data_IF_836776338178
#
_entry.id   IF_836776338178
#
_cell.length_a   1.000
_cell.length_b   1.000
_cell.length_c   1.000
_cell.angle_alpha   90.00
_cell.angle_beta   90.00
_cell.angle_gamma   90.00
#
_symmetry.space_group_name_H-M   'P 1'
#
loop_
_entity.id
_entity.type
_entity.pdbx_description
1 polymer ?
#
# COMPACT_ATOMS: atom_id res chain seq x y z
N UNK A 1 7.78 3.52 16.02
CA UNK A 1 7.76 4.39 14.43
C UNK A 1 6.71 5.29 14.26
N UNK A 2 5.68 5.31 15.43
CA UNK A 2 4.77 6.74 15.21
C UNK A 2 4.32 7.05 13.47
N UNK A 3 3.85 5.56 12.79
CA UNK A 3 3.18 5.70 11.93
C UNK A 3 2.02 4.58 11.52
N UNK A 4 1.63 4.72 13.23
CA UNK A 4 -0.26 3.68 12.78
C UNK A 4 -0.92 4.26 11.90
N UNK A 5 -1.02 5.19 11.62
CA UNK A 5 -2.57 5.27 10.79
C UNK A 5 -2.01 4.52 8.91
N UNK A 6 -1.42 5.07 8.84
CA UNK A 6 -0.01 4.23 7.49
C UNK A 6 -0.02 2.59 7.39
N UNK A 7 0.44 1.88 9.04
CA UNK A 7 0.10 0.86 8.71
C UNK A 7 -0.78 0.33 8.64
N UNK A 8 -1.80 1.20 9.78
CA UNK A 8 -3.30 0.78 9.29
C UNK A 8 -3.68 0.63 7.65
N UNK A 9 -3.68 1.67 7.07
CA UNK A 9 -4.17 1.50 5.68
C UNK A 9 -3.15 0.41 4.73
N UNK A 10 -2.67 0.10 4.96
CA UNK A 10 -1.63 -1.36 4.71
C UNK A 10 -2.17 -2.34 5.03
N UNK A 11 -2.61 -2.56 6.09
CA UNK A 11 -2.96 -3.82 6.97
C UNK A 11 -4.67 -3.62 6.28
N UNK A 12 -5.65 -2.87 6.17
CA UNK A 12 -6.44 -2.98 5.34
C UNK A 12 -6.57 -3.46 4.09
N UNK A 13 -5.73 -2.50 2.68
CA UNK A 13 -5.15 -3.24 1.64
C UNK A 13 -5.32 -4.47 1.80
N UNK A 14 -4.56 -5.03 2.57
CA UNK A 14 -4.05 -6.57 2.75
C UNK A 14 -5.20 -7.31 2.84
N UNK A 15 -6.25 -6.86 3.51
CA UNK A 15 -7.35 -7.51 4.07
C UNK A 15 -8.46 -7.54 3.19
N UNK A 16 -7.88 -6.94 1.58
CA UNK A 16 -9.41 -6.90 0.55
C UNK A 16 -8.40 -7.79 -0.51
N UNK A 17 -9.45 -8.14 -1.83
CA UNK A 17 -8.74 -8.26 -2.63
C UNK A 17 -7.72 -7.67 -3.29
N UNK A 18 -7.52 -7.64 -4.61
CA UNK A 18 -6.90 -7.28 -5.55
C UNK A 18 -7.82 -5.47 -5.70
N UNK A 19 -6.63 -4.79 -5.47
CA UNK A 19 -6.97 -3.13 -5.24
C UNK A 19 -7.10 -2.59 -7.02
N UNK A 20 -6.00 -3.35 -7.72
CA UNK A 20 -5.38 -2.94 -9.60
C UNK A 20 -6.51 -4.18 -10.27
N UNK A 21 -6.57 -3.28 -11.12
CA UNK A 21 -7.54 -4.48 -12.42
C UNK A 21 -6.58 -4.65 -13.08
N UNK A 22 -6.53 -5.96 -13.75
CA UNK A 22 -5.93 -6.42 -14.38
C UNK A 22 -6.42 -6.10 -15.81
N UNK A 23 -5.67 -5.19 -16.36
CA UNK A 23 -5.71 -4.96 -17.78
C UNK A 23 -5.64 -6.10 -18.69
N UNK A 24 -7.12 -6.45 -19.82
CA UNK A 24 -7.28 -7.40 -20.50
C UNK A 24 -6.48 -7.57 -22.15
N UNK A 25 -6.52 -5.96 -22.79
CA UNK A 25 -6.43 -5.52 -24.00
C UNK A 25 -5.03 -4.76 -23.75
N UNK A 26 -4.23 -5.01 -24.96
CA UNK A 26 -2.56 -4.57 -25.14
C UNK A 26 -2.63 -3.26 -24.76
N UNK A 27 -3.74 -2.28 -25.34
CA UNK A 27 -3.63 -1.35 -25.33
C UNK A 27 -3.94 -0.65 -23.57
N UNK A 28 -4.74 -1.23 -22.97
CA UNK A 28 -5.35 -1.40 -21.64
C UNK A 28 -3.84 -1.60 -20.36
N UNK A 29 -2.89 -1.80 -21.29
CA UNK A 29 -1.81 -2.43 -20.41
C UNK A 29 -0.40 -1.33 -20.46
N UNK A 30 -1.12 -0.81 -21.64
CA UNK A 30 0.48 0.65 -21.61
C UNK A 30 -0.47 1.53 -20.66
N UNK A 31 -1.45 1.95 -20.46
CA UNK A 31 -2.37 2.69 -20.23
C UNK A 31 -2.46 2.66 -18.40
N UNK A 32 -2.57 1.01 -18.48
CA UNK A 32 -2.12 0.90 -16.86
C UNK A 32 -0.89 1.07 -16.56
N UNK A 33 -0.36 0.54 -16.87
CA UNK A 33 1.37 0.95 -16.80
C UNK A 33 2.28 2.39 -16.52
N UNK A 34 1.58 3.61 -17.50
CA UNK A 34 1.49 4.63 -17.40
C UNK A 34 1.09 5.08 -16.00
N UNK A 35 0.23 4.96 -15.68
CA UNK A 35 -0.80 5.08 -14.27
C UNK A 35 -0.03 4.72 -13.81
N UNK A 36 0.13 3.31 -13.17
CA UNK A 36 0.59 2.63 -11.87
C UNK A 36 1.82 3.03 -11.54
N UNK A 37 3.06 4.09 -12.96
CA UNK A 37 4.16 4.39 -12.96
C UNK A 37 4.34 5.78 -12.03
N UNK A 38 2.74 6.08 -12.03
CA UNK A 38 2.38 7.66 -10.77
C UNK A 38 2.11 7.00 -10.29
N UNK A 39 1.37 5.73 -9.61
CA UNK A 39 0.85 5.78 -8.21
C UNK A 39 1.68 4.66 -7.23
N UNK A 40 2.67 3.73 -8.08
CA UNK A 40 3.58 3.25 -7.62
C UNK A 40 4.38 3.81 -7.01
N UNK A 41 4.92 3.93 -5.55
CA UNK A 41 6.60 4.11 -5.12
C UNK A 41 7.57 3.27 -5.34
N UNK A 42 8.56 4.35 -5.43
CA UNK A 42 9.91 3.65 -5.56
C UNK A 42 10.28 2.39 -4.38
N UNK A 43 10.16 2.94 -3.50
CA UNK A 43 10.15 2.19 -2.10
C UNK A 43 9.52 1.06 -1.64
N UNK A 44 8.31 0.73 -2.67
CA UNK A 44 7.62 -0.68 -2.81
C UNK A 44 6.15 -0.84 -2.03
N UNK A 45 5.37 -2.06 -2.18
CA UNK A 45 4.14 -1.79 -2.24
C UNK A 45 3.27 -1.40 -1.06
N UNK A 46 3.93 -1.87 -0.12
CA UNK A 46 3.35 -1.30 1.25
C UNK A 46 3.51 0.43 1.72
N UNK A 47 4.23 0.78 0.97
CA UNK A 47 4.55 2.53 0.80
C UNK A 47 3.34 3.06 -0.09
N UNK A 48 3.02 2.26 -1.43
CA UNK A 48 2.42 2.49 -2.62
C UNK A 48 0.81 1.88 -1.88
N UNK A 49 0.41 1.51 -1.20
CA UNK A 49 -0.67 1.18 -0.48
C UNK A 49 -0.68 2.08 0.52
N UNK A 50 -0.02 2.64 1.17
CA UNK A 50 -0.03 4.09 2.40
C UNK A 50 -0.69 5.25 1.56
N UNK A 51 0.32 5.37 0.77
CA UNK A 51 0.16 6.28 -0.17
C UNK A 51 -1.19 6.58 -0.98
N UNK A 52 -1.84 5.28 -1.40
CA UNK A 52 -2.89 5.37 -2.10
C UNK A 52 -3.72 5.72 -1.02
N UNK A 53 -4.15 5.14 0.01
CA UNK A 53 -5.24 4.97 0.76
C UNK A 53 -5.18 6.75 1.64
N UNK A 54 -4.47 7.35 1.57
CA UNK A 54 -4.02 9.08 2.21
C UNK A 54 -4.39 10.16 1.09
N UNK A 55 -4.76 9.64 -0.02
CA UNK A 55 -4.64 10.54 -1.43
C UNK A 55 -6.26 11.35 -0.89
N UNK A 56 -6.79 12.49 -1.55
CA UNK A 56 -7.48 13.17 -1.11
C UNK A 56 -8.97 12.69 -1.15
N UNK A 57 -9.23 12.23 -2.69
CA UNK A 57 -10.12 11.20 -3.40
C UNK A 57 -11.32 10.13 -2.13
N UNK A 58 -10.40 9.57 -1.39
CA UNK A 58 -10.15 8.31 -0.85
C UNK A 58 -10.86 9.22 0.83
N UNK A 59 -11.06 10.43 1.04
CA UNK A 59 -11.29 11.22 1.99
C UNK A 59 -12.82 10.43 3.02
N UNK A 60 -13.83 10.48 1.11
CA UNK A 60 -15.49 10.77 1.76
C UNK A 60 -16.05 9.70 0.84
N UNK A 61 -16.82 8.70 1.30
CA UNK A 61 -17.69 8.29 0.53
C UNK A 61 -18.20 9.27 -0.51
N UNK A 62 -18.43 10.47 -0.38
CA UNK A 62 -18.97 11.64 -1.43
C UNK A 62 -17.93 12.31 -2.46
N UNK A 63 -16.74 12.09 -2.07
CA UNK A 63 -15.70 12.24 -2.96
C UNK A 63 -15.13 10.94 -3.50
N UNK A 64 -15.27 9.67 -3.27
CA UNK A 64 -15.39 8.77 -4.42
C UNK A 64 -16.47 8.77 -5.59
N UNK A 65 -18.11 9.25 -5.08
CA UNK A 65 -18.40 8.87 -5.92
C UNK A 65 -18.10 10.25 -7.51
N UNK A 66 -17.50 11.39 -6.87
CA UNK A 66 -17.02 12.32 -7.72
C UNK A 66 -15.77 12.05 -8.57
N UNK A 67 -14.85 11.43 -7.68
CA UNK A 67 -13.83 11.05 -8.29
C UNK A 67 -13.76 9.64 -9.73
N UNK A 68 -15.23 9.22 -9.10
CA UNK A 68 -15.14 7.44 -9.86
C UNK A 68 -14.42 7.54 -11.06
N UNK A 69 -14.71 8.73 -12.02
CA UNK A 69 -14.05 8.40 -13.52
C UNK A 69 -12.29 8.56 -13.40
N UNK A 70 -11.82 9.32 -12.34
CA UNK A 70 -10.30 8.81 -11.76
C UNK A 70 -9.97 7.73 -11.47
N UNK A 71 -10.63 7.51 -10.51
CA UNK A 71 -10.39 5.84 -10.32
C UNK A 71 -10.26 4.86 -11.63
N UNK A 72 -11.11 5.46 -12.01
CA UNK A 72 -11.19 4.01 -13.17
C UNK A 72 -10.26 4.14 -14.32
N UNK A 73 -9.79 5.48 -14.65
CA UNK A 73 -9.10 6.06 -15.29
C UNK A 73 -7.62 5.81 -15.00
N UNK A 74 -7.33 4.98 -13.79
CA UNK A 74 -6.00 5.02 -12.90
C UNK A 74 -5.82 3.49 -12.68
N UNK A 75 -6.81 2.46 -12.99
CA UNK A 75 -6.63 1.20 -13.18
C UNK A 75 -7.39 0.57 -12.14
N UNK A 76 -7.82 1.18 -11.02
CA UNK A 76 -7.91 0.89 -9.73
C UNK A 76 -9.98 0.37 -9.63
N UNK A 77 -9.65 -0.64 -8.53
CA UNK A 77 -10.99 -1.06 -8.55
C UNK A 77 -11.71 -0.16 -7.10
N UNK A 78 -12.79 0.54 -7.54
CA UNK A 78 -13.35 1.33 -6.95
C UNK A 78 -14.17 0.45 -5.38
N UNK A 79 -14.77 -0.87 -5.86
CA UNK A 79 -15.64 -1.19 -5.09
C UNK A 79 -14.80 -1.96 -3.76
N UNK A 80 -13.28 -2.27 -4.23
CA UNK A 80 -12.45 -2.82 -3.61
C UNK A 80 -11.85 -2.09 -2.64
N UNK A 81 -11.37 -0.29 -3.00
CA UNK A 81 -11.05 0.83 -2.26
C UNK A 81 -11.72 1.19 -1.16
N UNK A 82 -13.41 1.06 -1.38
CA UNK A 82 -14.13 1.73 -0.94
C UNK A 82 -14.23 0.17 0.29
N UNK A 83 -14.30 -1.04 0.19
CA UNK A 83 -14.14 -1.66 1.17
C UNK A 83 -12.72 -1.58 2.19
N UNK A 84 -11.31 -1.70 1.69
CA UNK A 84 -10.61 -1.39 2.29
C UNK A 84 -10.55 -0.16 2.84
N UNK A 85 -11.07 0.69 3.02
CA UNK A 85 -11.87 2.23 3.91
C UNK A 85 -12.54 1.81 4.85
N UNK A 86 -13.63 0.99 4.96
CA UNK A 86 -14.48 0.31 5.68
C UNK A 86 -13.63 -0.76 6.80
N UNK A 87 -12.90 -1.38 5.95
CA UNK A 87 -12.38 -2.20 6.73
C UNK A 87 -10.90 -1.58 8.01
N UNK A 88 -10.71 -0.35 7.30
CA UNK A 88 -9.58 0.47 8.18
C UNK A 88 -10.26 1.09 8.74
N UNK A 89 -11.77 1.74 9.03
CA UNK A 89 -12.39 2.50 9.95
C UNK A 89 -12.43 1.33 11.12
N UNK A 90 -13.12 -0.13 10.44
CA UNK A 90 -13.30 -1.22 11.32
C UNK A 90 -11.87 -1.27 13.05
N UNK A 91 -10.92 -1.55 11.92
CA UNK A 91 -10.06 -1.93 12.82
C UNK A 91 -8.82 -0.85 13.63
N UNK A 92 -9.43 0.72 13.39
CA UNK A 92 -9.29 1.98 14.33
C UNK A 92 -9.90 2.26 15.32
N UNK A 93 -11.94 1.52 14.84
CA UNK A 93 -12.54 1.45 15.93
C UNK A 93 -12.06 0.14 16.86
N UNK A 94 -11.25 -1.21 16.83
CA UNK A 94 -11.04 -2.13 17.35
C UNK A 94 -9.69 -1.41 18.09
N UNK A 95 -8.67 -0.52 17.37
CA UNK A 95 -7.30 -0.33 18.40
C UNK A 95 -8.03 0.92 19.48
N UNK A 96 -8.89 1.65 19.16
CA UNK A 96 -9.65 3.07 19.92
C UNK A 96 -9.99 2.09 21.53
N UNK A 97 -10.16 0.96 21.10
CA UNK A 97 -11.23 0.20 22.01
C UNK A 97 -10.34 -0.87 23.04
N UNK A 98 -9.41 -1.63 22.34
CA UNK A 98 -8.34 -2.53 22.62
C UNK A 98 -7.06 -2.39 22.99
N UNK A 99 -6.71 -1.81 21.72
CA UNK A 99 -5.08 -1.31 21.76
C UNK A 99 -4.39 0.13 22.67
N UNK A 100 -3.55 -0.71 22.68
CA UNK A 100 -2.55 0.20 23.53
C UNK A 100 -1.88 1.61 23.01
N UNK A 101 -2.63 2.29 22.10
CA UNK A 101 -2.15 2.71 20.98
C UNK A 101 -3.51 4.58 21.31
N UNK A 102 -2.39 4.93 22.46
CA UNK A 102 -2.80 6.51 23.21
C UNK A 102 -3.22 7.86 21.44
N UNK A 103 -2.58 6.92 20.54
CA UNK A 103 -2.88 8.09 19.46
C UNK A 103 -4.34 8.13 18.66
N UNK A 104 -4.99 6.83 18.83
CA UNK A 104 -6.08 6.65 18.36
C UNK A 104 -7.29 7.50 19.24
N UNK A 105 -6.99 7.46 20.43
CA UNK A 105 -7.82 7.77 21.47
C UNK A 105 -8.35 9.60 21.97
N UNK A 106 -7.99 10.17 20.71
CA UNK A 106 -8.23 11.35 20.26
C UNK A 106 -10.05 11.47 19.71
N UNK A 107 -10.51 12.28 20.15
CA UNK A 107 -12.04 12.25 19.42
C UNK A 107 -12.24 12.73 17.86
N UNK A 108 -13.27 12.07 16.89
CA UNK A 108 -13.24 12.58 15.81
C UNK A 108 -13.52 13.98 15.54
N UNK A 109 -13.54 14.65 16.33
CA UNK A 109 -14.64 16.64 16.20
C UNK A 109 -13.44 17.08 16.15
N UNK A 110 -12.05 16.90 16.58
CA UNK A 110 -10.96 17.37 16.39
C UNK A 110 -10.81 17.39 15.00
N UNK A 111 -10.67 18.65 14.47
CA UNK A 111 -10.76 18.91 12.97
C UNK A 111 -9.07 17.62 12.55
N UNK A 112 -9.16 17.31 11.84
CA UNK A 112 -8.16 16.50 11.05
C UNK A 112 -6.85 17.02 11.25
N UNK A 113 -6.37 17.03 12.16
CA UNK A 113 -5.38 17.87 12.84
C UNK A 113 -3.81 17.74 11.61
N UNK A 114 -3.98 18.12 10.69
CA UNK A 114 -2.86 17.95 9.75
C UNK A 114 -1.60 18.74 10.20
N UNK A 115 -1.88 19.21 11.46
CA UNK A 115 -0.99 19.90 12.42
C UNK A 115 -0.44 19.38 13.21
N UNK A 116 -0.11 17.57 12.90
CA UNK A 116 0.78 16.65 13.44
C UNK A 116 1.40 15.51 12.98
N UNK A 117 1.11 15.86 11.45
CA UNK A 117 2.03 15.75 10.15
C UNK A 117 3.04 16.99 10.23
N UNK A 118 3.84 17.10 11.60
CA UNK A 118 5.41 17.59 11.10
C UNK A 118 5.98 17.23 9.35
N UNK A 119 6.33 18.37 8.74
CA UNK A 119 6.59 18.13 7.33
C UNK A 119 7.73 16.87 7.65
N UNK A 120 7.64 15.60 8.16
CA UNK A 120 8.30 14.56 7.72
C UNK A 120 8.56 14.46 6.10
N UNK A 121 9.66 14.30 5.65
CA UNK A 121 10.08 13.81 4.18
C UNK A 121 9.09 12.33 4.07
N UNK A 122 8.95 12.68 2.82
CA UNK A 122 8.29 11.13 2.04
C UNK A 122 9.27 10.41 2.28
N UNK A 123 10.77 10.24 2.24
CA UNK A 123 11.77 9.10 2.81
C UNK A 123 11.79 8.88 3.56
N UNK A 124 11.53 9.79 4.70
CA UNK A 124 11.22 9.47 6.50
C UNK A 124 10.01 8.65 6.40
N UNK A 125 9.32 8.98 6.20
CA UNK A 125 7.46 8.44 6.19
C UNK A 125 7.94 6.85 5.53
N UNK A 126 8.48 7.01 4.46
CA UNK A 126 8.65 5.26 3.62
C UNK A 126 9.53 4.56 4.93
N UNK A 127 10.39 5.41 5.11
CA UNK A 127 11.51 4.32 6.51
C UNK A 127 10.61 3.96 7.31
N UNK A 128 9.56 4.68 8.26
CA UNK A 128 8.86 4.33 9.42
C UNK A 128 7.95 3.01 8.54
N UNK A 129 7.40 3.70 7.86
CA UNK A 129 6.38 2.46 7.20
C UNK A 129 7.12 0.94 7.22
N UNK A 130 8.62 0.68 6.03
CA UNK A 130 9.05 -0.19 5.57
C UNK A 130 9.77 -0.84 7.23
N UNK A 131 10.15 0.42 8.57
CA UNK A 131 10.58 -0.75 9.72
C UNK A 131 9.58 -1.27 10.40
N UNK A 132 8.36 -0.71 10.45
CA UNK A 132 7.21 -1.32 10.96
C UNK A 132 6.73 -2.52 10.34
N UNK A 133 6.33 -2.56 9.05
CA UNK A 133 6.26 -4.36 8.35
C UNK A 133 8.09 -4.97 8.82
N UNK A 134 8.83 -4.71 8.41
CA UNK A 134 9.73 -5.41 8.90
C UNK A 134 9.92 -6.31 10.06
N UNK A 135 9.69 -5.54 10.55
CA UNK A 135 9.10 -6.08 12.32
C UNK A 135 8.09 -6.70 12.32
N UNK A 136 7.09 -6.61 11.74
CA UNK A 136 5.67 -7.63 11.65
C UNK A 136 5.69 -8.93 10.94
N UNK A 137 6.52 -8.76 9.93
CA UNK A 137 6.59 -9.65 8.74
C UNK A 137 8.20 -10.35 8.87
N UNK A 138 9.12 -10.02 9.21
CA UNK A 138 10.33 -10.67 9.03
C UNK A 138 10.40 -11.98 9.43
N UNK A 139 9.40 -13.07 9.21
CA UNK A 139 9.21 -14.52 8.99
C UNK A 139 9.56 -14.78 7.52
N UNK A 140 9.24 -13.70 7.29
CA UNK A 140 8.14 -14.02 5.66
C UNK A 140 9.40 -13.02 4.20
N UNK A 141 10.38 -13.04 4.94
CA UNK A 141 11.30 -12.09 3.90
C UNK A 141 12.34 -13.26 3.34
N UNK A 142 12.34 -12.31 1.95
CA UNK A 142 13.14 -13.71 0.70
C UNK A 142 14.27 -12.63 0.63
N UNK A 143 15.80 -13.43 0.59
CA UNK A 143 16.81 -12.74 -0.15
C UNK A 143 17.32 -12.92 -1.78
N UNK A 144 17.89 -11.55 -2.41
CA UNK A 144 18.51 -12.30 -3.81
C UNK A 144 19.57 -12.80 -3.39
N UNK A 145 20.42 -14.14 -3.89
CA UNK A 145 21.49 -14.40 -3.90
C UNK A 145 22.18 -14.27 -5.26
N UNK A 146 23.65 -14.90 -5.36
CA UNK A 146 24.41 -14.66 -6.61
C UNK A 146 24.08 -15.26 -7.94
N UNK A 147 23.28 -16.19 -7.64
CA UNK A 147 22.39 -16.77 -8.75
C UNK A 147 21.45 -15.98 -9.61
N UNK A 148 20.89 -14.96 -8.49
CA UNK A 148 20.02 -14.59 -9.86
C UNK A 148 18.32 -14.08 -8.64
N UNK A 149 18.16 -15.34 -8.06
CA UNK A 149 16.77 -15.77 -7.57
C UNK A 149 16.70 -15.32 -6.40
N UNK A 150 15.57 -15.11 -5.57
CA UNK A 150 15.08 -14.74 -4.68
C UNK A 150 14.80 -16.28 -4.23
N UNK A 151 15.58 -16.20 -2.70
CA UNK A 151 15.55 -17.44 -1.28
C UNK A 151 14.85 -17.30 -0.20
N UNK A 152 13.37 -17.54 -0.02
CA UNK A 152 13.44 -17.45 1.53
C UNK A 152 14.81 -17.58 2.52
N UNK A 153 14.07 -16.70 3.68
CA UNK A 153 15.42 -16.71 4.90
C UNK A 153 14.98 -18.04 5.45
N UNK A 154 13.76 -18.39 5.66
CA UNK A 154 13.19 -19.42 6.36
C UNK A 154 12.85 -20.51 5.15
N UNK A 155 14.17 -21.56 5.55
CA UNK A 155 13.87 -22.83 4.24
C UNK A 155 14.30 -23.05 2.95
N UNK A 156 14.97 -21.47 2.97
CA UNK A 156 15.64 -21.22 1.44
C UNK A 156 15.14 -21.64 0.00
N UNK A 157 13.19 -22.11 -0.47
CA UNK A 157 12.60 -21.90 -1.01
C UNK A 157 13.08 -20.60 -1.81
N UNK A 158 13.10 -21.40 -3.20
CA UNK A 158 13.18 -20.29 -4.47
C UNK A 158 11.70 -19.44 -4.59
N UNK A 159 11.72 -18.19 -4.58
CA UNK A 159 10.58 -17.48 -4.90
C UNK A 159 10.81 -16.48 -6.14
N UNK A 160 9.80 -16.00 -6.84
CA UNK A 160 9.82 -15.23 -8.11
C UNK A 160 8.80 -13.99 -6.93
N UNK A 161 9.07 -13.18 -7.89
CA UNK A 161 8.14 -11.31 -7.57
C UNK A 161 7.33 -11.23 -8.51
N UNK A 162 6.37 -11.60 -7.62
CA UNK A 162 5.00 -10.68 -8.81
C UNK A 162 4.58 -10.09 -10.09
N UNK A 163 4.50 -10.20 -11.00
CA UNK A 163 4.77 -9.79 -11.85
C UNK A 163 3.41 -8.05 -11.63
N UNK A 164 2.45 -8.52 -10.83
CA UNK A 164 2.01 -7.01 -10.57
C UNK A 164 2.52 -6.22 -9.29
N UNK A 165 4.01 -6.42 -8.46
CA UNK A 165 4.72 -5.85 -7.72
C UNK A 165 4.75 -4.57 -8.14
N UNK A 166 5.04 -3.00 -7.60
CA UNK A 166 5.64 -2.20 -8.00
C UNK A 166 7.16 -2.38 -8.12
N UNK A 167 8.11 -3.55 -7.45
CA UNK A 167 9.32 -3.86 -7.97
C UNK A 167 9.60 -4.56 -9.00
N UNK A 168 8.67 -5.51 -9.61
CA UNK A 168 8.38 -5.47 -11.28
C UNK A 168 8.68 -4.61 -12.46
N UNK A 169 8.06 -3.71 -11.85
CA UNK A 169 7.40 -2.40 -12.43
C UNK A 169 8.53 -1.51 -12.90
N UNK A 170 9.05 -1.01 -12.00
CA UNK A 170 10.24 -0.34 -11.39
C UNK A 170 11.80 -0.86 -11.88
N UNK A 171 11.74 -1.60 -13.22
CA UNK A 171 12.79 -2.18 -13.56
C UNK A 171 13.80 -3.05 -12.79
N UNK A 172 12.90 -3.75 -11.76
CA UNK A 172 13.60 -5.31 -10.78
C UNK A 172 14.04 -6.18 -11.86
N UNK A 173 13.96 -5.73 -13.36
CA UNK A 173 14.61 -7.13 -14.19
C UNK A 173 16.03 -7.63 -14.00
N UNK A 174 15.89 -8.42 -12.88
CA UNK A 174 17.13 -9.52 -12.54
C UNK A 174 16.10 -10.69 -14.01
N UNK A 175 16.82 -10.58 -15.05
CA UNK A 175 16.77 -11.29 -15.90
C UNK A 175 16.40 -12.87 -15.62
N UNK A 176 15.17 -13.29 -15.28
CA UNK A 176 14.63 -14.65 -15.89
C UNK A 176 14.41 -15.01 -16.50
N UNK A 177 15.86 -15.16 -17.24
CA UNK A 177 15.46 -15.64 -18.86
C UNK A 177 15.35 -17.63 -18.72
N UNK A 178 14.82 -17.83 -19.61
CA UNK A 178 14.32 -19.36 -19.44
C UNK A 178 15.35 -19.93 -18.94
#
# INVERSE_FOLDING_TARGET
HHCAEEVLSVAAVLQVRNIFVLPRTRQQRLDCDASMGELCDKSGDHVTYANLLDRDWFVSRAAMRDHREEIRGSFLNPVTIARAMEVRAQLRRFLRRYGPIRRFDAPEDAAPTHQHNQAVSEAERSIRIRKSVACGFFVNTARLENDGHYYTLRGKHRVTVSSDSALNRSGGSINTSP
#
